data_IF_567600989109
#
_entry.id   IF_567600989109
#
_cell.length_a   1.000
_cell.length_b   1.000
_cell.length_c   1.000
_cell.angle_alpha   90.00
_cell.angle_beta   90.00
_cell.angle_gamma   90.00
#
_symmetry.space_group_name_H-M   'P 1'
#
loop_
_entity.id
_entity.type
_entity.pdbx_description
1 polymer ?
#
# COMPACT_ATOMS: atom_id res chain seq x y z
N UNK A 1 38.14 -10.13 3.86
CA UNK A 1 36.46 -10.72 3.86
C UNK A 1 36.12 -10.03 3.67
N UNK A 2 35.25 -8.93 2.44
CA UNK A 2 34.40 -8.15 2.90
C UNK A 2 32.56 -8.59 3.16
N UNK A 3 32.34 -8.49 4.81
CA UNK A 3 31.55 -9.17 5.01
C UNK A 3 30.27 -7.92 4.14
N UNK A 4 28.95 -8.18 3.09
CA UNK A 4 27.85 -7.46 2.58
C UNK A 4 27.13 -7.44 3.76
N UNK A 5 27.39 -6.44 4.71
CA UNK A 5 26.50 -5.72 5.83
C UNK A 5 24.84 -5.41 4.71
N UNK A 6 23.95 -6.27 5.51
CA UNK A 6 22.25 -6.46 4.76
C UNK A 6 22.13 -5.01 5.01
N UNK A 7 21.50 -3.85 4.46
CA UNK A 7 20.94 -2.53 4.18
C UNK A 7 20.03 -2.03 4.81
N UNK A 8 20.13 -2.65 6.54
CA UNK A 8 18.66 -2.93 7.08
C UNK A 8 17.68 -1.63 7.31
N UNK A 9 18.22 -0.58 7.26
CA UNK A 9 17.47 0.86 7.39
C UNK A 9 17.09 0.98 5.79
N UNK A 10 17.55 0.56 4.75
CA UNK A 10 17.10 1.69 3.56
C UNK A 10 15.87 0.30 2.92
N UNK A 11 15.78 -1.38 2.96
CA UNK A 11 14.78 -1.63 3.66
C UNK A 11 13.58 -1.89 4.17
N UNK A 12 14.01 -1.35 5.27
CA UNK A 12 12.81 -1.21 6.56
C UNK A 12 12.25 0.02 5.47
N UNK A 13 12.77 1.17 5.39
CA UNK A 13 12.16 2.60 4.75
C UNK A 13 11.60 2.18 3.31
N UNK A 14 11.66 1.22 2.69
CA UNK A 14 11.02 0.49 1.54
C UNK A 14 10.03 0.61 1.71
N UNK A 15 9.61 -0.65 2.69
CA UNK A 15 8.50 -1.65 3.26
C UNK A 15 7.81 -0.79 3.91
N UNK A 16 8.43 0.40 5.04
CA UNK A 16 7.65 0.83 5.53
C UNK A 16 6.46 1.99 4.89
N UNK A 17 7.73 2.43 3.79
CA UNK A 17 6.91 3.71 3.05
C UNK A 17 6.06 3.38 1.69
N UNK A 18 6.10 1.91 1.65
CA UNK A 18 5.33 1.33 0.57
C UNK A 18 3.83 1.28 0.10
N UNK A 19 2.94 1.64 1.11
CA UNK A 19 1.71 2.12 1.56
C UNK A 19 1.46 3.92 0.82
N UNK A 20 2.31 4.77 1.21
CA UNK A 20 2.48 5.96 0.70
C UNK A 20 2.43 6.14 -0.59
N UNK A 21 3.53 4.92 -1.02
CA UNK A 21 3.50 5.28 -3.05
C UNK A 21 2.35 4.57 -3.64
N UNK A 22 1.30 3.63 -2.95
CA UNK A 22 0.02 3.26 -3.12
C UNK A 22 -0.74 4.10 -2.98
N UNK A 23 -1.03 5.16 -2.09
CA UNK A 23 -1.63 5.65 -1.69
C UNK A 23 -1.72 7.52 -2.87
N UNK A 24 -0.23 7.56 -3.06
CA UNK A 24 0.24 8.59 -4.11
C UNK A 24 -0.65 8.58 -5.59
N UNK A 25 -0.73 7.31 -6.13
CA UNK A 25 -1.51 6.50 -7.37
C UNK A 25 -2.76 6.72 -7.01
N UNK A 26 -3.32 6.17 -6.31
CA UNK A 26 -4.41 6.13 -5.56
C UNK A 26 -4.89 7.83 -5.69
N UNK A 27 -4.51 8.66 -4.95
CA UNK A 27 -4.71 10.13 -4.99
C UNK A 27 -4.75 10.63 -6.39
N UNK A 28 -3.52 10.70 -7.50
CA UNK A 28 -3.59 10.79 -8.93
C UNK A 28 -4.33 10.37 -9.18
N UNK A 29 -5.17 8.96 -9.36
CA UNK A 29 -6.57 8.49 -9.89
C UNK A 29 -7.26 9.34 -9.49
N UNK A 30 -7.93 9.31 -8.48
CA UNK A 30 -8.78 10.08 -7.58
C UNK A 30 -8.97 11.37 -8.21
N UNK A 31 -7.76 12.22 -8.43
CA UNK A 31 -8.03 13.76 -8.97
C UNK A 31 -8.30 13.66 -10.22
N UNK A 32 -7.92 12.48 -11.41
CA UNK A 32 -7.72 12.87 -12.55
C UNK A 32 -9.28 12.49 -12.70
N UNK A 33 -10.38 11.32 -12.16
CA UNK A 33 -11.46 11.06 -11.65
C UNK A 33 -12.29 12.33 -11.99
N UNK A 34 -12.25 12.62 -10.56
CA UNK A 34 -12.54 14.15 -10.51
C UNK A 34 -13.04 15.04 -11.45
N UNK A 35 -11.43 15.24 -11.83
CA UNK A 35 -11.27 16.27 -12.87
C UNK A 35 -12.05 15.97 -14.10
N UNK A 36 -12.10 14.83 -14.93
CA UNK A 36 -12.93 14.14 -15.66
C UNK A 36 -14.50 14.74 -15.40
N UNK A 37 -14.85 14.07 -14.59
CA UNK A 37 -16.44 14.37 -13.93
C UNK A 37 -16.38 15.89 -13.91
N UNK A 38 -15.99 16.69 -13.40
CA UNK A 38 -15.95 18.27 -13.71
C UNK A 38 -15.98 18.87 -14.96
N UNK A 39 -14.99 18.68 -15.93
CA UNK A 39 -15.38 18.74 -17.10
C UNK A 39 -16.60 18.10 -17.82
N UNK A 40 -16.82 16.86 -17.23
CA UNK A 40 -18.28 16.53 -18.27
C UNK A 40 -19.88 17.18 -17.30
N UNK A 41 -19.66 18.06 -16.14
CA UNK A 41 -20.53 18.49 -15.15
C UNK A 41 -20.02 19.70 -14.79
N UNK A 42 -19.89 20.48 -15.58
CA UNK A 42 -19.47 22.09 -15.10
C UNK A 42 -20.47 22.82 -13.48
N UNK A 43 -21.43 22.16 -13.19
CA UNK A 43 -22.48 22.24 -12.56
C UNK A 43 -22.09 22.25 -11.09
N UNK A 44 -20.53 21.06 -10.88
CA UNK A 44 -20.54 21.30 -9.62
C UNK A 44 -19.32 22.13 -9.13
N UNK A 45 -18.69 22.69 -10.17
CA UNK A 45 -17.55 23.34 -9.59
C UNK A 45 -18.19 24.72 -8.56
N UNK A 46 -19.28 25.28 -8.69
CA UNK A 46 -19.96 26.14 -7.54
C UNK A 46 -19.71 25.23 -6.17
N UNK A 47 -19.61 24.09 -5.51
CA UNK A 47 -19.91 23.39 -4.53
C UNK A 47 -19.25 22.50 -4.21
N UNK A 48 -18.23 22.28 -4.62
CA UNK A 48 -16.91 21.92 -4.55
C UNK A 48 -15.76 22.50 -4.42
N UNK A 49 -15.04 22.91 -2.95
CA UNK A 49 -13.51 23.58 -3.07
C UNK A 49 -13.25 23.02 -3.62
N UNK A 50 -12.84 23.58 -4.76
CA UNK A 50 -11.04 23.39 -5.78
C UNK A 50 -9.98 23.32 -5.40
N UNK A 51 -9.72 24.16 -4.01
CA UNK A 51 -8.52 24.13 -3.15
C UNK A 51 -8.00 22.10 -2.62
N UNK A 52 -9.61 21.90 -2.09
CA UNK A 52 -9.34 20.70 -1.68
C UNK A 52 -9.18 19.71 -2.41
N UNK A 53 -9.70 19.96 -3.79
CA UNK A 53 -9.51 19.30 -4.90
C UNK A 53 -7.59 18.83 -5.34
N UNK A 54 -7.71 19.68 -5.47
CA UNK A 54 -5.88 19.91 -5.44
C UNK A 54 -4.99 19.82 -4.37
N UNK A 55 -5.55 19.28 -3.76
CA UNK A 55 -4.69 18.84 -1.71
C UNK A 55 -4.82 16.94 -1.65
N UNK A 56 -5.76 16.92 -2.71
CA UNK A 56 -6.07 15.33 -2.27
C UNK A 56 -5.05 14.34 -3.16
N UNK A 57 -3.97 15.34 -3.92
CA UNK A 57 -3.46 14.16 -3.88
C UNK A 57 -1.96 13.89 -3.38
N UNK A 58 -2.08 14.78 -2.49
CA UNK A 58 -0.75 15.02 -1.32
C UNK A 58 -1.59 14.62 0.10
N UNK A 59 -2.61 15.24 0.20
CA UNK A 59 -3.33 14.63 1.42
C UNK A 59 -3.84 12.55 1.60
N UNK A 60 -4.06 12.30 0.56
CA UNK A 60 -4.50 10.49 0.37
C UNK A 60 -3.44 10.18 0.25
N UNK A 61 -1.80 9.88 -0.05
CA UNK A 61 -0.94 9.26 1.12
C UNK A 61 -0.56 9.44 2.07
N UNK A 62 -0.80 10.47 2.65
CA UNK A 62 -0.22 10.39 4.27
C UNK A 62 -1.58 9.83 4.89
N UNK A 63 -2.93 10.38 4.75
CA UNK A 63 -4.03 9.69 5.08
C UNK A 63 -3.69 7.74 5.35
N UNK A 64 -3.38 7.37 3.83
CA UNK A 64 -2.88 5.79 3.91
C UNK A 64 -1.98 5.59 4.29
N UNK A 65 -0.47 6.09 4.40
CA UNK A 65 0.42 5.55 5.35
C UNK A 65 0.27 5.84 7.01
N UNK A 66 -0.71 6.98 7.46
CA UNK A 66 -1.29 6.63 8.77
C UNK A 66 -2.20 5.74 8.96
N UNK A 67 -3.12 5.56 8.13
CA UNK A 67 -4.25 4.25 8.23
C UNK A 67 -3.47 2.64 8.23
N UNK A 68 -2.38 2.60 7.36
CA UNK A 68 -1.01 1.55 7.76
C UNK A 68 -0.11 1.08 8.14
N UNK A 69 -0.41 2.37 8.75
CA UNK A 69 1.69 2.85 10.19
C UNK A 69 1.52 1.48 10.53
N UNK A 70 0.72 1.12 11.49
CA UNK A 70 0.98 -0.16 12.42
C UNK A 70 1.07 -1.26 11.83
N UNK A 71 0.24 -1.79 10.66
CA UNK A 71 0.95 -2.98 10.19
C UNK A 71 1.64 -2.95 9.36
N UNK A 72 2.31 -2.19 8.64
CA UNK A 72 3.62 -1.69 7.37
C UNK A 72 4.55 -1.78 8.67
N UNK A 73 4.53 -0.88 9.57
CA UNK A 73 5.85 -1.11 10.62
C UNK A 73 5.68 -2.45 11.10
N UNK A 74 5.29 -3.33 11.40
CA UNK A 74 5.33 -4.34 12.03
C UNK A 74 5.56 -5.61 10.85
N UNK A 75 5.04 -5.40 9.52
CA UNK A 75 5.48 -6.33 8.10
C UNK A 75 7.05 -5.71 8.16
N UNK A 76 7.74 -4.19 8.19
CA UNK A 76 8.81 -4.15 7.54
C UNK A 76 9.79 -4.05 8.80
N UNK A 77 9.68 -4.41 9.67
CA UNK A 77 10.67 -5.10 10.76
C UNK A 77 11.07 -6.35 10.29
N UNK A 78 9.55 -6.86 10.54
CA UNK A 78 9.75 -8.67 10.20
C UNK A 78 10.84 -9.01 9.08
N UNK A 79 10.65 -8.25 7.89
CA UNK A 79 11.38 -8.79 7.06
C UNK A 79 12.55 -8.34 7.12
N UNK A 80 13.41 -7.05 7.90
CA UNK A 80 14.48 -6.68 8.06
C UNK A 80 15.07 -7.53 9.45
N UNK A 81 14.00 -8.07 10.04
CA UNK A 81 14.38 -9.24 11.46
C UNK A 81 14.98 -10.39 10.66
N UNK A 82 13.97 -10.62 9.70
CA UNK A 82 14.50 -12.86 8.54
C UNK A 82 15.96 -11.78 7.72
N UNK A 83 16.23 -10.79 7.36
CA UNK A 83 17.28 -10.40 6.39
C UNK A 83 16.43 -11.18 5.32
N UNK A 84 15.41 -10.89 4.48
CA UNK A 84 15.10 -11.57 3.49
C UNK A 84 16.35 -10.97 2.30
N UNK A 85 16.67 -12.32 1.42
CA UNK A 85 17.27 -11.57 0.27
C UNK A 85 16.75 -11.70 -0.79
N UNK A 86 17.02 -11.45 -1.88
CA UNK A 86 16.19 -11.00 -3.28
C UNK A 86 16.41 -12.56 -3.68
N UNK A 87 14.92 -13.30 -3.91
CA UNK A 87 14.99 -14.05 -5.35
C UNK A 87 13.56 -13.73 -5.48
N UNK A 88 13.24 -14.64 -6.90
CA UNK A 88 12.02 -14.67 -7.40
C UNK A 88 10.74 -15.46 -6.56
N UNK A 89 11.05 -16.41 -5.48
CA UNK A 89 10.14 -16.84 -4.59
C UNK A 89 10.14 -16.09 -3.64
N UNK A 90 11.23 -15.53 -2.94
CA UNK A 90 11.36 -14.26 -1.51
C UNK A 90 10.25 -13.11 -2.07
N UNK A 91 10.44 -12.80 -3.55
CA UNK A 91 9.99 -11.57 -3.98
C UNK A 91 8.44 -11.63 -3.60
N UNK A 92 7.60 -13.18 -3.87
CA UNK A 92 6.60 -13.31 -4.27
C UNK A 92 6.09 -14.05 -2.64
N UNK A 93 6.87 -14.53 -2.21
CA UNK A 93 5.97 -14.61 -0.65
C UNK A 93 5.88 -13.20 0.09
N UNK A 94 7.01 -12.33 -0.11
CA UNK A 94 6.95 -10.86 0.80
C UNK A 94 5.86 -10.35 0.25
N UNK A 95 5.50 -10.56 -1.41
CA UNK A 95 4.30 -9.31 -1.51
C UNK A 95 2.69 -10.22 -1.42
N UNK A 96 3.07 -11.53 -1.18
CA UNK A 96 1.65 -12.19 -0.88
C UNK A 96 1.25 -11.90 0.52
N UNK A 97 2.34 -12.54 1.57
CA UNK A 97 2.18 -11.68 3.16
C UNK A 97 2.33 -9.99 3.36
N UNK A 98 2.83 -9.20 2.49
CA UNK A 98 2.03 -7.88 2.40
C UNK A 98 0.68 -7.81 1.94
N UNK A 99 0.32 -8.39 0.99
CA UNK A 99 -1.52 -8.28 0.76
C UNK A 99 -2.38 -8.93 1.43
N UNK A 100 -1.71 -10.08 2.10
CA UNK A 100 -2.17 -10.41 3.78
C UNK A 100 -2.57 -9.85 4.59
N UNK A 101 -1.47 -8.74 4.90
CA UNK A 101 -1.66 -8.20 6.25
C UNK A 101 -2.33 -6.78 5.67
N UNK A 102 -2.68 -6.41 4.69
CA UNK A 102 -2.96 -5.03 4.25
C UNK A 102 -4.54 -5.05 4.23
N UNK A 103 -5.03 -6.15 3.66
CA UNK A 103 -6.37 -7.27 3.52
C UNK A 103 -7.03 -7.51 4.90
N UNK A 104 -6.21 -8.24 5.41
CA UNK A 104 -6.42 -8.61 7.35
C UNK A 104 -6.14 -7.53 8.22
N UNK A 105 -6.25 -6.34 7.88
CA UNK A 105 -6.49 -4.94 8.28
C UNK A 105 -7.26 -4.47 7.83
N UNK A 106 -7.51 -4.03 7.03
CA UNK A 106 -8.74 -3.72 5.90
C UNK A 106 -10.09 -4.04 6.25
N UNK A 107 -10.45 -5.75 6.53
CA UNK A 107 -11.39 -6.34 7.22
C UNK A 107 -11.42 -6.07 8.47
N UNK A 108 -10.17 -5.87 9.52
CA UNK A 108 -10.60 -6.28 10.93
C UNK A 108 -10.98 -4.42 11.10
N UNK A 109 -10.68 -3.54 10.25
CA UNK A 109 -11.23 -2.44 9.86
C UNK A 109 -12.93 -2.04 9.68
N UNK A 110 -12.87 -2.72 8.79
CA UNK A 110 -14.40 -2.96 8.31
C UNK A 110 -15.43 -3.42 9.04
N UNK A 111 -14.81 -4.85 9.90
CA UNK A 111 -15.55 -5.29 11.25
C UNK A 111 -15.80 -5.01 12.12
N UNK A 112 -14.84 -4.33 12.13
CA UNK A 112 -15.04 -3.16 13.58
C UNK A 112 -15.93 -1.62 13.27
N UNK A 113 -16.09 -2.02 12.50
CA UNK A 113 -17.36 -0.15 11.30
C UNK A 113 -18.43 -0.60 11.32
N UNK A 114 -18.94 -1.90 10.59
CA UNK A 114 -19.85 -2.55 10.26
C UNK A 114 -20.64 -3.21 11.01
N UNK A 115 -20.10 -3.37 12.29
CA UNK A 115 -20.98 -4.45 12.90
C UNK A 115 -22.24 -2.68 14.01
N UNK A 116 -22.08 -1.67 13.36
CA UNK A 116 -22.90 -0.43 14.05
C UNK A 116 -24.09 -0.24 12.79
N UNK A 117 -23.57 -0.76 11.64
CA UNK A 117 -24.53 -0.25 10.76
C UNK A 117 -25.69 -1.60 10.23
N UNK A 118 -26.89 -1.49 10.54
CA UNK A 118 -27.63 -2.20 10.33
C UNK A 118 -28.08 -1.95 8.56
N UNK A 119 -27.65 -2.85 7.86
CA UNK A 119 -28.00 -3.31 6.80
C UNK A 119 -26.39 -3.08 5.91
N UNK A 120 -25.56 -3.01 5.85
CA UNK A 120 -24.65 -2.98 5.47
C UNK A 120 -24.29 -4.55 5.25
N UNK A 121 -24.10 -4.86 4.04
CA UNK A 121 -23.48 -6.55 3.28
C UNK A 121 -22.10 -6.66 3.39
N UNK A 122 -21.46 -7.66 4.04
CA UNK A 122 -20.25 -7.97 3.77
C UNK A 122 -19.96 -8.14 2.47
N UNK A 123 -20.55 -8.18 1.63
CA UNK A 123 -20.76 -9.08 -0.30
C UNK A 123 -20.32 -7.59 -0.82
N UNK A 124 -20.40 -6.29 -0.53
CA UNK A 124 -20.56 -5.05 -1.20
C UNK A 124 -19.25 -4.85 -1.12
N UNK A 125 -18.02 -5.17 -0.06
CA UNK A 125 -16.79 -4.86 0.33
C UNK A 125 -15.71 -5.99 -0.30
N UNK A 126 -16.29 -6.74 -1.05
CA UNK A 126 -15.71 -8.08 -0.99
C UNK A 126 -14.40 -7.65 -2.34
N UNK A 127 -15.19 -6.97 -3.23
CA UNK A 127 -14.49 -6.51 -4.27
C UNK A 127 -13.41 -5.35 -4.39
N UNK A 128 -13.67 -4.76 -3.60
CA UNK A 128 -12.73 -4.09 -2.87
C UNK A 128 -11.57 -4.20 -1.76
N UNK A 129 -11.50 -5.17 -1.22
CA UNK A 129 -11.15 -5.69 -0.74
C UNK A 129 -10.07 -6.88 -2.02
N UNK A 130 -10.54 -7.55 -2.75
CA UNK A 130 -10.16 -8.26 -3.96
C UNK A 130 -8.93 -6.92 -4.83
N UNK A 131 -8.95 -5.86 -4.87
CA UNK A 131 -8.64 -5.21 -5.67
C UNK A 131 -7.79 -4.67 -4.83
N UNK A 132 -8.00 -4.23 -3.43
CA UNK A 132 -6.71 -3.71 -1.89
C UNK A 132 -6.01 -4.46 -2.40
N UNK A 133 -6.29 -6.04 -2.47
CA UNK A 133 -5.28 -7.01 -2.27
C UNK A 133 -4.45 -7.32 -3.28
N UNK A 134 -5.05 -7.09 -4.18
CA UNK A 134 -4.35 -7.44 -6.21
C UNK A 134 -3.32 -5.98 -5.95
N UNK A 135 -3.91 -4.67 -5.79
CA UNK A 135 -2.76 -4.20 -5.53
C UNK A 135 -1.56 -3.39 -4.55
N UNK A 136 -1.87 -3.70 -3.12
CA UNK A 136 -0.59 -4.05 -2.42
C UNK A 136 0.09 -5.29 -2.80
N UNK A 137 -0.45 -6.39 -3.25
CA UNK A 137 0.79 -7.44 -3.48
C UNK A 137 1.38 -6.91 -5.38
N UNK A 138 1.00 -6.26 -5.81
CA UNK A 138 1.79 -5.98 -6.61
C UNK A 138 2.78 -4.79 -6.55
N UNK A 139 2.36 -4.22 -5.43
CA UNK A 139 3.64 -3.11 -4.94
C UNK A 139 4.39 -3.84 -4.25
N UNK A 140 3.74 -4.02 -3.01
CA UNK A 140 5.06 -5.10 -2.31
C UNK A 140 5.54 -5.73 -3.19
N UNK A 141 5.21 -6.56 -4.34
CA UNK A 141 6.74 -7.30 -4.94
C UNK A 141 7.67 -6.35 -6.02
N UNK A 142 6.76 -4.87 -6.39
CA UNK A 142 7.72 -4.00 -7.19
C UNK A 142 9.28 -3.38 -5.87
N UNK A 143 8.33 -3.32 -4.87
CA UNK A 143 9.67 -2.88 -3.67
C UNK A 143 10.00 -3.88 -3.37
N UNK A 144 9.73 -4.96 -3.09
CA UNK A 144 10.92 -6.01 -3.03
C UNK A 144 11.91 -6.66 -4.25
N UNK A 145 11.20 -6.44 -5.50
CA UNK A 145 12.30 -6.34 -6.73
C UNK A 145 13.18 -5.19 -6.44
N UNK A 146 12.73 -4.33 -6.30
CA UNK A 146 13.96 -2.85 -6.32
C UNK A 146 14.78 -3.02 -5.26
N UNK A 147 14.39 -3.11 -3.67
CA UNK A 147 14.43 -2.91 -2.30
C UNK A 147 15.62 -4.08 -2.11
N UNK A 148 15.16 -5.24 -2.14
CA UNK A 148 16.05 -6.61 -1.49
C UNK A 148 17.20 -6.48 -1.88
N UNK A 149 18.01 -6.66 -1.15
CA UNK A 149 19.54 -6.69 -1.56
C UNK A 149 19.66 -8.50 -2.50
N UNK A 150 21.02 -8.43 -3.42
CA UNK A 150 20.59 -10.15 -3.77
C UNK A 150 21.87 -10.98 -2.68
N UNK A 151 21.22 -11.72 -2.85
CA UNK A 151 22.07 -12.78 -1.90
C UNK A 151 23.58 -13.15 -2.75
N UNK A 152 24.36 -12.65 -2.49
CA UNK A 152 25.40 -13.42 -2.58
C UNK A 152 25.62 -14.86 -2.96
N UNK A 153 25.67 -14.78 -4.58
CA UNK A 153 26.31 -15.84 -4.93
C UNK A 153 27.37 -16.27 -4.58
N UNK A 154 27.73 -17.33 -3.96
CA UNK A 154 28.90 -18.15 -3.21
C UNK A 154 29.07 -19.00 -4.90
N UNK A 155 29.32 -18.49 -5.42
CA UNK A 155 29.77 -19.29 -7.08
C UNK A 155 30.86 -20.21 -5.99
N UNK A 156 30.47 -21.48 -6.34
CA UNK A 156 31.57 -22.36 -5.17
C UNK A 156 31.63 -23.65 -5.98
#
# INVERSE_FOLDING_TARGET
>A
MSEIIYPRRKVFLAFFLCPLMLGFIAGIIRTVTVLTELVSNPKLLGSVRGAELLLMPFLTPLLIQLAFFLPFLGYALVIVLIKVKKTLRNCMVVSFFGSCVAASWVFLFISNVVQNIKGAQYSDYVVELLVLFAASMATCWLTAHFFLPEGSRVEG
#
